data_IF_369913186484
#
_entry.id   IF_369913186484
#
_cell.length_a   1.000
_cell.length_b   1.000
_cell.length_c   1.000
_cell.angle_alpha   90.00
_cell.angle_beta   90.00
_cell.angle_gamma   90.00
#
_symmetry.space_group_name_H-M   'P 1'
#
loop_
_entity.id
_entity.type
_entity.pdbx_description
1 polymer ?
#
# COMPACT_ATOMS: atom_id res chain seq x y z
N UNK A 1 -11.99 23.37 -9.70
CA UNK A 1 -11.03 22.61 -10.10
C UNK A 1 -11.71 21.28 -9.56
N UNK A 2 -11.10 19.53 -10.48
CA UNK A 2 -11.24 18.46 -10.15
C UNK A 2 -10.47 18.51 -8.42
N UNK A 3 -10.55 17.68 -7.74
CA UNK A 3 -9.45 17.24 -6.66
C UNK A 3 -8.53 16.40 -7.31
N UNK A 4 -8.04 16.19 -6.46
CA UNK A 4 -6.20 15.71 -6.91
C UNK A 4 -5.74 14.73 -6.03
N UNK A 5 -5.74 13.22 -6.08
CA UNK A 5 -5.27 12.10 -5.66
C UNK A 5 -3.99 11.82 -5.68
N UNK A 6 -2.49 11.63 -4.61
CA UNK A 6 -1.54 10.99 -5.12
C UNK A 6 -1.08 9.47 -4.43
N UNK A 7 -1.22 8.55 -5.21
CA UNK A 7 -1.50 6.95 -4.72
C UNK A 7 -0.27 6.11 -4.70
N UNK A 8 0.53 6.11 -4.14
CA UNK A 8 1.73 4.71 -3.88
C UNK A 8 1.79 3.71 -4.37
N UNK A 9 2.45 2.94 -5.05
CA UNK A 9 2.73 1.46 -5.54
C UNK A 9 1.56 1.38 -6.56
N UNK A 10 1.61 2.36 -7.79
CA UNK A 10 0.30 2.18 -8.63
C UNK A 10 0.64 1.45 -10.01
N UNK A 11 2.03 0.34 -9.86
CA UNK A 11 2.33 -0.58 -11.06
C UNK A 11 1.69 -1.63 -11.79
N UNK A 12 1.17 -2.34 -10.32
CA UNK A 12 -0.06 -3.14 -10.87
C UNK A 12 -0.60 -3.06 -9.17
N UNK A 13 -1.85 -3.98 -9.35
CA UNK A 13 -3.02 -4.70 -8.32
C UNK A 13 -3.91 -3.54 -7.65
N UNK A 14 -4.41 -3.33 -6.39
CA UNK A 14 -4.93 -2.69 -6.01
C UNK A 14 -4.79 -1.00 -6.59
N UNK A 15 -3.43 -0.44 -5.86
CA UNK A 15 -3.04 1.05 -6.40
C UNK A 15 -2.97 1.08 -7.87
N UNK A 16 -2.88 0.38 -8.97
CA UNK A 16 -3.25 0.81 -10.13
C UNK A 16 -4.56 1.06 -10.24
N UNK A 17 -5.52 -0.03 -10.03
CA UNK A 17 -6.90 -0.33 -10.70
C UNK A 17 -7.46 1.33 -9.59
N UNK A 18 -6.93 1.19 -8.53
CA UNK A 18 -7.49 2.44 -7.63
C UNK A 18 -7.32 3.74 -8.50
N UNK A 19 -5.64 3.89 -8.94
CA UNK A 19 -5.58 5.08 -9.97
C UNK A 19 -6.66 5.26 -10.96
N UNK A 20 -7.13 4.13 -11.86
CA UNK A 20 -7.65 4.26 -12.75
C UNK A 20 -9.28 4.76 -12.32
N UNK A 21 -9.73 4.01 -11.71
CA UNK A 21 -11.01 3.99 -11.25
C UNK A 21 -11.05 5.45 -10.62
N UNK A 22 -9.95 6.64 -9.84
CA UNK A 22 -10.42 8.20 -9.75
C UNK A 22 -10.23 8.51 -10.89
N UNK A 23 -9.41 8.77 -12.01
CA UNK A 23 -8.84 9.37 -13.04
C UNK A 23 -10.88 9.14 -14.17
N UNK A 24 -11.01 8.00 -14.00
CA UNK A 24 -12.72 7.43 -14.61
C UNK A 24 -13.44 8.54 -13.82
N UNK A 25 -13.01 8.84 -12.98
CA UNK A 25 -14.35 9.80 -11.73
C UNK A 25 -14.38 11.42 -12.04
N UNK A 26 -13.07 11.23 -12.55
CA UNK A 26 -12.98 12.56 -12.98
C UNK A 26 -12.04 13.43 -12.34
N UNK A 27 -11.20 12.70 -11.50
CA UNK A 27 -10.00 13.39 -10.62
C UNK A 27 -8.75 14.05 -11.27
N UNK A 28 -8.01 14.59 -10.83
CA UNK A 28 -6.30 14.46 -11.12
C UNK A 28 -5.52 13.09 -10.17
N UNK A 29 -4.65 12.54 -11.32
CA UNK A 29 -4.12 11.25 -10.14
C UNK A 29 -2.69 11.25 -10.80
N UNK A 30 -2.07 11.21 -9.66
CA UNK A 30 -0.77 11.47 -9.37
C UNK A 30 -0.43 9.91 -9.18
N UNK A 31 -0.43 9.00 -10.02
CA UNK A 31 -0.08 7.52 -10.27
C UNK A 31 1.52 7.53 -10.00
N UNK A 32 1.91 6.94 -8.81
CA UNK A 32 3.11 7.16 -8.49
C UNK A 32 4.17 5.31 -8.23
N UNK A 33 5.43 5.10 -8.46
CA UNK A 33 5.93 3.92 -8.75
C UNK A 33 7.19 4.13 -8.92
N UNK A 34 8.15 3.03 -8.33
CA UNK A 34 9.09 2.92 -8.58
C UNK A 34 10.29 3.03 -9.97
N UNK A 35 9.35 2.49 -10.76
CA UNK A 35 10.08 2.19 -12.41
C UNK A 35 8.71 2.74 -13.05
N UNK A 36 8.67 4.02 -13.34
CA UNK A 36 7.42 4.50 -14.48
C UNK A 36 7.33 3.64 -15.73
N UNK A 37 8.93 3.85 -16.01
CA UNK A 37 9.11 3.40 -17.73
C UNK A 37 8.38 2.34 -17.94
N UNK A 38 8.53 1.06 -17.16
CA UNK A 38 8.10 0.16 -17.44
C UNK A 38 6.29 0.00 -16.99
N UNK A 39 6.24 1.09 -16.64
CA UNK A 39 4.15 0.88 -16.79
C UNK A 39 3.45 1.01 -17.71
N UNK A 40 2.61 0.41 -18.01
CA UNK A 40 1.65 -0.02 -19.12
C UNK A 40 0.54 0.07 -19.06
N UNK A 41 -0.46 0.86 -19.90
CA UNK A 41 -1.93 0.88 -19.75
C UNK A 41 -2.51 2.06 -18.53
N UNK A 42 -1.53 2.97 -19.18
CA UNK A 42 -2.44 4.07 -18.00
C UNK A 42 -2.72 5.43 -19.44
N UNK A 43 -3.67 5.98 -19.04
CA UNK A 43 -4.40 6.86 -19.91
C UNK A 43 -3.27 8.19 -20.05
N UNK A 44 -3.25 8.52 -21.43
CA UNK A 44 -2.09 9.71 -21.93
C UNK A 44 -3.56 11.26 -21.96
N UNK A 45 -3.95 11.52 -20.41
CA UNK A 45 -4.77 12.22 -20.52
C UNK A 45 -4.68 13.60 -19.48
N UNK A 46 -5.12 14.72 -19.71
CA UNK A 46 -4.25 15.48 -18.88
C UNK A 46 -4.67 15.52 -17.27
N UNK A 47 -5.94 14.81 -16.95
CA UNK A 47 -5.92 14.55 -15.52
C UNK A 47 -5.15 13.66 -14.89
N UNK A 48 -4.24 12.82 -15.48
CA UNK A 48 -3.41 11.38 -15.68
C UNK A 48 -2.00 12.14 -15.45
N UNK A 49 -1.11 11.65 -14.37
CA UNK A 49 0.18 12.08 -14.47
C UNK A 49 0.95 10.65 -13.56
N UNK A 50 1.86 10.10 -14.46
CA UNK A 50 2.58 9.23 -14.30
C UNK A 50 3.96 9.82 -13.26
N UNK A 51 4.27 9.32 -12.20
CA UNK A 51 5.82 10.33 -11.89
C UNK A 51 6.52 9.00 -10.49
N UNK A 52 8.16 9.08 -10.97
CA UNK A 52 8.37 7.95 -9.97
C UNK A 52 8.29 8.32 -8.60
N UNK A 53 8.04 7.57 -7.64
CA UNK A 53 8.21 7.85 -6.18
C UNK A 53 8.76 6.00 -5.42
N UNK A 54 9.75 6.33 -4.89
CA UNK A 54 10.28 5.40 -3.74
C UNK A 54 9.79 5.82 -2.41
N UNK A 55 9.12 4.98 -1.91
CA UNK A 55 9.24 5.08 -0.47
C UNK A 55 9.87 5.01 0.78
N UNK A 56 10.77 4.54 0.35
CA UNK A 56 12.45 4.51 1.39
C UNK A 56 13.21 5.71 0.75
N UNK A 57 12.83 6.63 -0.07
CA UNK A 57 13.67 7.80 -0.36
C UNK A 57 13.13 8.89 -0.38
N UNK A 58 13.26 9.42 0.65
CA UNK A 58 12.61 10.68 0.95
C UNK A 58 12.76 11.97 -0.28
N UNK A 59 14.04 12.08 -0.87
CA UNK A 59 14.15 12.93 -1.67
C UNK A 59 13.06 12.58 -3.02
N UNK A 60 12.88 11.05 -3.23
CA UNK A 60 12.18 11.21 -4.52
C UNK A 60 10.59 11.26 -4.29
N UNK A 61 10.31 10.68 -2.39
CA UNK A 61 8.83 11.52 -2.34
C UNK A 61 8.47 13.25 -2.46
N UNK A 62 9.52 13.58 -1.88
CA UNK A 62 9.44 15.46 -2.60
C UNK A 62 9.09 15.65 -3.56
N UNK A 63 9.83 14.90 -4.64
CA UNK A 63 10.43 15.85 -5.45
C UNK A 63 8.97 14.98 -6.37
N UNK A 64 8.22 14.03 -6.17
CA UNK A 64 7.18 13.25 -6.41
C UNK A 64 5.52 14.36 -6.28
N UNK A 65 5.65 15.02 -4.96
CA UNK A 65 4.98 15.76 -3.99
C UNK A 65 5.23 17.03 -5.06
N UNK A 66 6.17 17.74 -5.38
CA UNK A 66 6.16 18.69 -6.05
C UNK A 66 6.05 18.87 -7.36
N UNK A 67 5.89 17.92 -8.10
CA UNK A 67 5.50 17.75 -9.66
C UNK A 67 4.20 17.77 -9.84
N UNK A 68 3.53 16.98 -8.79
CA UNK A 68 2.35 16.81 -8.52
C UNK A 68 1.30 18.14 -8.39
N UNK A 69 2.04 18.80 -7.50
CA UNK A 69 1.53 20.41 -6.93
C UNK A 69 1.58 21.05 -7.96
N UNK A 70 2.52 21.22 -9.01
CA UNK A 70 2.83 21.59 -9.97
C UNK A 70 2.50 21.54 -11.22
N UNK A 71 1.85 20.04 -11.58
CA UNK A 71 1.15 19.68 -12.57
C UNK A 71 -0.79 20.09 -12.39
N UNK A 72 -1.39 20.29 -11.28
CA UNK A 72 -2.56 20.18 -10.84
C UNK A 72 -2.67 21.27 -9.66
N UNK A 73 -1.83 21.67 -9.08
CA UNK A 73 -2.32 22.98 -8.43
C UNK A 73 -2.18 22.74 -6.84
N UNK A 74 -2.46 21.76 -6.81
CA UNK A 74 -2.85 21.34 -5.64
C UNK A 74 -2.96 19.07 -5.39
N UNK A 75 -2.99 19.35 -3.98
CA UNK A 75 -3.04 17.43 -3.54
C UNK A 75 -3.99 17.59 -2.32
N UNK A 76 -4.76 16.61 -2.51
CA UNK A 76 -6.42 16.48 -1.34
C UNK A 76 -6.25 15.34 -1.15
N UNK A 77 -5.54 14.31 -1.16
CA UNK A 77 -5.84 12.53 -0.88
C UNK A 77 -4.31 11.85 -1.18
N UNK A 78 -3.71 11.57 -0.32
CA UNK A 78 -2.52 10.55 -0.30
C UNK A 78 -3.27 9.72 0.08
N UNK A 79 -2.72 8.65 -0.79
CA UNK A 79 -3.42 7.49 -1.15
C UNK A 79 -1.55 6.46 -0.53
N UNK A 80 -1.39 6.10 0.79
CA UNK A 80 -0.37 4.89 0.74
C UNK A 80 -1.00 3.60 0.28
N UNK A 81 -0.49 3.15 -0.40
CA UNK A 81 -0.49 1.45 -0.89
C UNK A 81 0.45 0.83 -1.26
N UNK A 82 1.42 1.28 -1.51
CA UNK A 82 2.85 0.72 -1.84
C UNK A 82 2.85 0.07 -0.61
N UNK A 83 3.09 -1.48 -0.88
CA UNK A 83 3.48 -2.73 0.22
C UNK A 83 3.79 -3.52 -0.37
N UNK A 84 4.12 -4.87 0.50
CA UNK A 84 4.16 -6.47 0.07
C UNK A 84 3.93 -7.13 1.32
N UNK A 85 3.79 -8.56 0.98
CA UNK A 85 4.34 -9.47 1.91
C UNK A 85 4.85 -10.32 2.23
N UNK A 86 5.76 -10.62 2.92
CA UNK A 86 6.11 -12.24 3.21
C UNK A 86 5.55 -13.27 3.83
N UNK A 87 5.36 -14.00 3.18
CA UNK A 87 5.05 -15.40 3.54
C UNK A 87 6.19 -16.40 3.93
N UNK A 88 6.25 -16.98 4.99
CA UNK A 88 6.86 -18.34 5.27
C UNK A 88 7.13 -18.12 6.93
N UNK A 89 7.81 -19.65 7.39
CA UNK A 89 8.27 -19.88 8.67
C UNK A 89 9.13 -18.31 9.59
N UNK A 90 9.25 -17.47 10.09
CA UNK A 90 9.77 -16.69 10.46
C UNK A 90 11.23 -17.14 11.04
N UNK A 91 11.72 -18.08 11.63
CA UNK A 91 13.17 -18.41 11.52
C UNK A 91 13.50 -18.48 10.48
N UNK A 92 13.05 -18.79 9.41
CA UNK A 92 13.94 -19.05 8.14
C UNK A 92 14.02 -17.97 7.34
N UNK A 93 12.85 -16.82 8.21
CA UNK A 93 13.48 -15.28 6.64
C UNK A 93 14.68 -14.91 7.49
N UNK A 94 15.50 -14.33 6.31
CA UNK A 94 16.65 -13.48 5.91
C UNK A 94 16.63 -12.52 7.43
N UNK A 95 16.98 -11.81 7.88
CA UNK A 95 17.30 -10.32 8.10
C UNK A 95 16.74 -9.19 7.69
N UNK A 96 17.57 -9.49 6.40
CA UNK A 96 17.32 -7.81 5.15
C UNK A 96 15.82 -8.47 4.71
N UNK A 97 15.47 -9.27 4.52
CA UNK A 97 13.60 -9.31 4.13
C UNK A 97 13.02 -8.92 5.40
N UNK A 98 13.32 -9.03 6.75
CA UNK A 98 12.20 -8.64 7.89
C UNK A 98 12.38 -6.89 7.73
N UNK A 99 13.74 -6.64 7.62
CA UNK A 99 13.93 -5.06 7.25
C UNK A 99 13.27 -3.98 6.24
N UNK A 100 13.31 -5.28 5.01
CA UNK A 100 12.61 -4.94 3.76
C UNK A 100 11.02 -4.62 3.84
N UNK A 101 10.37 -5.42 4.44
CA UNK A 101 9.29 -5.33 4.99
C UNK A 101 8.87 -4.52 5.63
N UNK A 102 9.21 -3.82 6.52
CA UNK A 102 9.04 -2.94 7.57
C UNK A 102 9.51 -1.67 7.02
N UNK A 103 10.66 -1.72 6.06
CA UNK A 103 11.42 -0.15 5.14
C UNK A 103 10.28 0.07 4.67
N UNK A 104 9.56 -0.88 3.87
CA UNK A 104 8.16 -0.25 3.13
C UNK A 104 7.28 -0.06 3.56
N UNK A 105 6.19 -0.80 4.51
CA UNK A 105 5.35 -0.78 4.81
C UNK A 105 4.33 -0.42 6.13
N UNK A 106 6.36 0.08 6.81
CA UNK A 106 6.19 0.95 8.01
C UNK A 106 6.69 2.12 7.84
N UNK A 107 7.58 2.13 7.43
CA UNK A 107 8.75 3.39 7.38
C UNK A 107 8.20 4.49 6.36
N UNK A 108 7.88 3.29 5.36
CA UNK A 108 7.37 4.09 3.88
C UNK A 108 6.13 4.70 4.17
N UNK A 109 5.16 4.16 5.06
CA UNK A 109 4.11 5.20 4.48
C UNK A 109 4.33 6.13 5.84
N UNK A 110 5.73 5.85 6.75
CA UNK A 110 5.77 6.92 7.61
C UNK A 110 5.98 8.66 7.11
N UNK A 111 7.20 7.90 5.61
CA UNK A 111 8.10 9.36 4.73
C UNK A 111 7.14 9.65 4.52
N UNK A 112 5.98 8.97 3.88
CA UNK A 112 5.36 9.90 2.70
C UNK A 112 4.36 10.61 3.63
N UNK A 113 3.43 10.29 4.38
CA UNK A 113 2.65 11.13 5.55
C UNK A 113 3.53 12.00 5.82
N UNK A 114 5.03 12.01 6.35
CA UNK A 114 5.33 13.22 6.99
C UNK A 114 6.03 14.23 5.66
N UNK A 115 6.01 14.05 5.00
CA UNK A 115 6.65 14.31 3.42
C UNK A 115 5.33 15.66 3.64
N UNK A 116 4.48 14.65 3.05
CA UNK A 116 2.68 16.06 2.88
C UNK A 116 2.70 16.52 4.23
N UNK A 117 2.87 16.20 5.14
CA UNK A 117 2.05 16.95 6.59
C UNK A 117 2.27 18.71 6.37
N UNK A 118 3.57 18.75 6.05
CA UNK A 118 3.41 20.16 5.91
C UNK A 118 2.85 21.41 5.00
N UNK A 119 2.48 20.71 4.01
CA UNK A 119 1.82 20.90 2.73
C UNK A 119 -0.07 21.46 3.13
N UNK A 120 -0.46 19.69 3.65
CA UNK A 120 -2.03 19.91 4.32
C UNK A 120 -1.91 20.83 5.41
N UNK A 121 -1.26 21.06 6.11
CA UNK A 121 -1.70 21.71 7.35
C UNK A 121 -1.28 23.15 7.12
N UNK A 122 -0.24 23.52 5.93
CA UNK A 122 -0.97 25.20 5.66
C UNK A 122 -1.96 25.31 4.91
N UNK A 123 -2.86 24.18 4.47
CA UNK A 123 -3.90 24.39 3.78
C UNK A 123 -4.97 24.37 4.45
N UNK A 124 -4.80 23.64 5.71
CA UNK A 124 -5.75 23.50 6.90
C UNK A 124 -6.69 22.42 6.36
N UNK A 125 -6.47 21.51 5.28
CA UNK A 125 -7.01 20.38 4.67
C UNK A 125 -6.42 19.47 4.13
N UNK A 126 -6.66 18.39 3.88
CA UNK A 126 -6.01 17.20 3.86
C UNK A 126 -7.09 15.89 3.83
N UNK A 127 -6.51 15.01 3.27
CA UNK A 127 -7.30 13.39 3.41
C UNK A 127 -6.09 12.22 3.23
N UNK A 128 -5.66 11.21 4.31
CA UNK A 128 -4.67 10.84 3.92
C UNK A 128 -4.95 9.47 4.40
N UNK A 129 -5.18 7.90 3.03
CA UNK A 129 -5.74 6.83 3.40
C UNK A 129 -4.83 5.96 3.40
N UNK A 130 -4.58 4.73 4.21
CA UNK A 130 -3.80 4.08 4.29
C UNK A 130 -4.25 2.82 4.02
N UNK A 131 -3.21 1.66 2.99
CA UNK A 131 -4.32 0.64 3.06
C UNK A 131 -3.41 -0.54 3.74
N UNK A 132 -4.02 -0.88 4.63
CA UNK A 132 -3.74 -1.72 5.32
C UNK A 132 -4.00 -3.05 5.11
N UNK A 133 -4.73 -4.11 5.98
CA UNK A 133 -5.50 -5.15 5.37
C UNK A 133 -5.72 -5.90 6.64
N UNK A 134 -6.51 -7.27 6.44
CA UNK A 134 -7.39 -7.78 7.54
C UNK A 134 -6.21 -8.38 8.47
N UNK A 135 -5.20 -8.48 7.73
CA UNK A 135 -3.96 -9.09 8.80
C UNK A 135 -3.35 -7.96 9.63
N UNK A 136 -3.97 -6.69 9.47
CA UNK A 136 -3.75 -5.58 10.44
C UNK A 136 -4.86 -5.43 11.57
N UNK A 137 -5.37 -6.53 11.51
CA UNK A 137 -6.45 -7.13 12.69
C UNK A 137 -6.58 -8.18 13.03
N UNK A 138 -6.44 -9.30 12.68
CA UNK A 138 -5.52 -9.98 13.02
C UNK A 138 -5.16 -11.22 12.53
N UNK A 139 -4.06 -12.14 13.26
CA UNK A 139 -3.07 -12.59 12.63
C UNK A 139 -3.31 -13.74 12.20
N UNK A 140 -2.60 -13.87 10.69
CA UNK A 140 -3.06 -15.41 10.12
C UNK A 140 -1.42 -16.22 10.00
N UNK A 141 -1.18 -17.54 10.19
CA UNK A 141 -0.16 -18.28 9.93
C UNK A 141 0.78 -18.15 9.26
N UNK A 142 1.83 -17.87 8.77
CA UNK A 142 2.90 -17.91 7.92
C UNK A 142 2.90 -16.63 7.57
N UNK A 143 2.59 -15.79 8.19
CA UNK A 143 2.34 -13.91 8.24
C UNK A 143 2.92 -13.50 8.95
N UNK A 144 3.44 -13.61 9.87
CA UNK A 144 4.20 -13.07 11.24
C UNK A 144 4.89 -11.50 11.22
N UNK A 145 5.44 -11.04 9.81
CA UNK A 145 6.11 -10.44 9.74
C UNK A 145 4.91 -9.52 9.02
N UNK A 146 4.42 -10.13 7.67
CA UNK A 146 3.48 -9.15 7.29
C UNK A 146 2.54 -8.75 8.37
N UNK A 147 1.84 -9.20 9.64
CA UNK A 147 0.82 -8.85 10.56
C UNK A 147 1.60 -7.83 11.25
N UNK A 148 2.35 -8.17 11.84
CA UNK A 148 3.35 -6.88 12.28
C UNK A 148 3.71 -5.94 12.18
N UNK A 149 3.71 -6.06 10.02
CA UNK A 149 3.93 -4.44 9.73
C UNK A 149 2.53 -3.64 9.85
N UNK A 150 1.53 -4.77 9.21
CA UNK A 150 -0.02 -4.05 9.51
C UNK A 150 -0.34 -3.90 10.64
N UNK A 151 -0.26 -4.23 11.29
CA UNK A 151 -0.69 -4.16 13.02
C UNK A 151 -0.09 -2.48 13.58
N UNK A 152 1.73 -2.14 13.13
CA UNK A 152 1.83 -1.59 13.39
C UNK A 152 1.47 -0.20 12.09
N UNK A 153 1.15 -0.34 11.47
CA UNK A 153 0.51 0.50 10.08
C UNK A 153 -1.07 1.10 10.99
N UNK A 154 -1.88 0.04 11.16
CA UNK A 154 -3.27 0.25 12.13
C UNK A 154 -3.10 1.50 13.44
N UNK A 155 -2.35 0.76 13.92
CA UNK A 155 -2.07 1.70 15.38
C UNK A 155 -1.58 2.57 14.88
N UNK A 156 -0.23 3.15 13.90
CA UNK A 156 0.38 4.49 13.68
C UNK A 156 -0.91 5.19 13.24
N UNK A 157 -2.21 4.86 12.38
CA UNK A 157 -3.20 5.52 11.80
C UNK A 157 -3.90 6.35 12.89
N UNK A 158 -4.34 5.36 13.58
CA UNK A 158 -5.26 5.73 14.82
C UNK A 158 -4.71 6.43 15.54
N UNK A 159 -3.47 6.70 16.12
CA UNK A 159 -2.68 7.72 16.83
C UNK A 159 -2.92 8.63 16.24
N UNK A 160 -2.29 9.02 15.07
CA UNK A 160 -2.34 10.38 14.19
C UNK A 160 -3.57 11.11 13.79
N UNK A 161 -4.67 10.06 14.12
CA UNK A 161 -5.62 10.66 13.77
C UNK A 161 -6.46 11.30 14.72
N UNK A 162 -5.76 11.61 15.98
CA UNK A 162 -6.14 12.44 16.88
C UNK A 162 -5.23 13.41 16.91
N UNK A 163 -4.02 13.30 16.48
CA UNK A 163 -3.03 14.70 16.49
C UNK A 163 -3.60 15.27 14.87
N UNK A 164 -3.77 14.85 14.04
CA UNK A 164 -4.03 15.54 12.55
C UNK A 164 -5.57 16.26 12.65
N UNK A 165 -6.55 15.93 13.58
CA UNK A 165 -7.81 15.95 13.86
C UNK A 165 -7.66 17.98 13.82
N UNK A 166 -7.20 18.67 14.97
CA UNK A 166 -6.65 19.91 15.20
C UNK A 166 -6.23 20.71 13.98
N UNK A 167 -5.63 20.00 12.87
CA UNK A 167 -5.27 20.34 11.33
C UNK A 167 -6.23 20.28 10.21
N UNK A 168 -7.43 20.20 10.48
CA UNK A 168 -8.61 19.51 9.56
C UNK A 168 -7.49 18.28 8.50
N UNK A 169 -6.83 17.73 8.95
CA UNK A 169 -6.10 16.55 8.40
C UNK A 169 -7.62 15.50 8.65
N UNK A 170 -7.21 14.56 7.74
CA UNK A 170 -8.10 13.50 7.98
C UNK A 170 -7.10 12.08 7.99
N UNK A 171 -7.73 11.23 8.64
CA UNK A 171 -6.86 9.88 7.90
C UNK A 171 -8.04 8.66 8.20
N UNK A 172 -7.95 7.48 7.07
CA UNK A 172 -8.77 7.11 6.88
C UNK A 172 -7.51 5.70 6.83
N UNK A 173 -8.41 4.12 7.16
CA UNK A 173 -7.29 2.91 6.81
C UNK A 173 -8.65 2.38 5.98
N UNK A 174 -8.31 1.33 4.90
CA UNK A 174 -8.47 0.46 4.32
C UNK A 174 -8.10 -1.09 4.61
N UNK A 175 -8.69 -1.90 5.10
CA UNK A 175 -8.56 -3.22 5.41
C UNK A 175 -9.11 -4.29 4.23
N UNK A 176 -8.20 -4.20 3.23
CA UNK A 176 -8.49 -5.74 2.25
C UNK A 176 -8.52 -7.29 2.82
N UNK A 177 -8.95 -7.91 2.55
CA UNK A 177 -9.03 -9.05 2.90
C UNK A 177 -8.65 -9.55 1.72
N UNK A 178 -8.32 -10.96 1.17
CA UNK A 178 -8.02 -11.67 0.41
C UNK A 178 -8.03 -11.65 -1.11
N UNK A 179 -7.32 -10.22 -1.80
CA UNK A 179 -7.44 -10.29 -3.24
C UNK A 179 -6.79 -10.89 -4.05
N UNK A 180 -7.24 -11.86 -4.99
CA UNK A 180 -6.23 -12.91 -5.18
C UNK A 180 -5.56 -12.56 -6.79
N UNK A 181 -6.34 -11.47 -7.19
CA UNK A 181 -5.61 -11.24 -8.77
C UNK A 181 -4.73 -10.21 -9.10
N UNK A 182 -4.23 -9.61 -7.37
CA UNK A 182 -3.00 -9.15 -7.16
C UNK A 182 -2.05 -10.03 -7.25
N UNK A 183 -0.37 -8.98 -7.87
CA UNK A 183 0.48 -9.73 -7.78
C UNK A 183 1.11 -10.17 -6.25
N UNK A 184 0.56 -9.61 -5.00
CA UNK A 184 0.73 -10.01 -3.97
C UNK A 184 1.27 -11.35 -3.52
N UNK A 185 0.45 -12.28 -3.88
CA UNK A 185 0.43 -13.54 -3.40
C UNK A 185 1.60 -14.22 -4.68
N UNK A 186 1.86 -14.40 -5.90
CA UNK A 186 2.98 -14.94 -6.40
C UNK A 186 4.33 -14.13 -5.94
N UNK A 187 4.17 -12.86 -5.31
CA UNK A 187 5.34 -12.48 -5.02
C UNK A 187 6.32 -12.86 -3.63
N UNK A 188 5.19 -12.79 -2.68
CA UNK A 188 4.73 -13.68 -1.11
C UNK A 188 5.09 -15.00 -1.27
N UNK A 189 4.68 -15.64 -2.57
CA UNK A 189 5.19 -17.27 -2.95
C UNK A 189 6.46 -17.65 -3.20
N UNK A 190 6.49 -16.22 -4.46
CA UNK A 190 8.54 -16.70 -4.59
C UNK A 190 9.30 -16.56 -3.61
N UNK A 191 9.02 -15.57 -2.81
CA UNK A 191 9.85 -15.02 -2.30
C UNK A 191 9.88 -16.31 -0.85
N UNK A 192 8.70 -16.52 -0.61
CA UNK A 192 8.96 -18.21 0.51
C UNK A 192 9.85 -19.41 -0.19
N UNK A 193 9.37 -19.34 -1.50
CA UNK A 193 9.97 -20.25 -2.11
C UNK A 193 11.55 -20.34 -1.92
N UNK A 194 12.25 -19.61 -1.69
CA UNK A 194 13.76 -19.22 -1.49
C UNK A 194 14.29 -19.33 -0.54
N UNK A 195 13.42 -19.00 0.76
CA UNK A 195 13.58 -19.90 2.48
C UNK A 195 13.41 -21.27 2.17
N UNK A 196 13.55 -22.23 3.15
CA UNK A 196 13.53 -23.62 3.09
C UNK A 196 13.42 -23.80 5.07
N UNK A 197 12.44 -24.17 5.07
CA UNK A 197 12.01 -24.20 6.61
C UNK A 197 12.53 -25.33 6.77
N UNK A 198 12.89 -25.19 8.65
CA UNK A 198 13.68 -26.24 9.35
C UNK A 198 12.43 -27.68 8.84
N UNK A 199 13.11 -29.02 8.60
CA UNK A 199 12.08 -29.92 8.58
C UNK A 199 11.25 -30.54 9.54
N UNK A 200 11.16 -29.69 10.89
CA UNK A 200 10.30 -30.09 11.99
C UNK A 200 8.95 -29.02 11.50
N UNK A 201 9.22 -28.11 10.83
CA UNK A 201 7.58 -27.27 10.40
C UNK A 201 7.14 -28.04 9.61
N UNK A 202 7.63 -29.26 8.57
CA UNK A 202 7.06 -29.92 7.42
C UNK A 202 5.01 -30.12 7.46
N UNK A 203 5.00 -30.68 8.74
CA UNK A 203 3.64 -30.71 8.87
C UNK A 203 2.56 -29.46 9.37
N UNK A 204 3.15 -28.68 9.63
CA UNK A 204 2.78 -27.13 10.13
C UNK A 204 2.17 -26.50 8.89
N UNK A 205 3.53 -26.88 7.68
CA UNK A 205 3.60 -25.58 6.40
C UNK A 205 2.30 -26.35 5.27
N UNK A 206 1.99 -27.69 5.52
CA UNK A 206 1.46 -28.78 4.71
C UNK A 206 -0.11 -28.41 5.46
N UNK A 207 0.20 -28.19 6.78
CA UNK A 207 -1.61 -28.15 6.98
C UNK A 207 -2.15 -26.76 6.88
N UNK A 208 -1.14 -25.83 7.09
CA UNK A 208 -1.29 -24.05 6.98
C UNK A 208 -1.44 -24.10 5.50
N UNK A 209 -1.09 -24.87 4.21
CA UNK A 209 -1.26 -24.57 2.52
C UNK A 209 -2.83 -25.07 2.61
N UNK A 210 -3.32 -26.15 2.88
CA UNK A 210 -4.36 -26.50 2.87
C UNK A 210 -5.67 -25.40 3.42
N UNK A 211 -5.29 -25.03 4.40
CA UNK A 211 -6.04 -23.58 4.87
C UNK A 211 -6.41 -22.50 4.14
N UNK A 212 -5.18 -22.64 3.51
CA UNK A 212 -4.87 -21.16 2.46
C UNK A 212 -5.88 -21.43 1.11
N UNK A 213 -5.70 -22.83 0.61
CA UNK A 213 -5.83 -23.44 -0.62
C UNK A 213 -7.66 -23.29 -0.44
N UNK A 214 -8.36 -23.71 0.80
CA UNK A 214 -9.83 -23.59 1.19
C UNK A 214 -10.44 -22.06 1.14
N UNK A 215 -9.44 -21.07 1.72
CA UNK A 215 -10.03 -19.35 1.78
C UNK A 215 -9.90 -19.06 -0.02
N UNK A 216 -9.18 -19.67 -0.72
CA UNK A 216 -8.74 -19.50 -1.73
C UNK A 216 -10.28 -19.56 -2.71
N UNK A 217 -11.35 -20.59 -1.79
CA UNK A 217 -12.04 -20.97 -2.78
C UNK A 217 -13.20 -20.34 -2.31
N UNK A 218 -12.83 -20.03 -1.58
CA UNK A 218 -14.13 -18.75 -0.63
C UNK A 218 -14.40 -17.50 -1.63
N UNK A 219 -15.65 -17.24 -1.52
CA UNK A 219 -15.87 -15.59 -2.53
C UNK A 219 -14.56 -14.93 -1.89
N UNK A 220 -13.94 -14.20 -2.63
CA UNK A 220 -12.66 -13.17 -2.71
C UNK A 220 -12.91 -11.77 -2.81
N UNK A 221 -12.34 -10.57 -2.59
CA UNK A 221 -12.35 -9.47 -3.27
C UNK A 221 -11.57 -9.47 -4.10
N UNK A 222 -11.99 -8.45 -5.18
CA UNK A 222 -11.42 -7.90 -6.68
C UNK A 222 -10.52 -6.57 -6.30
N UNK A 223 -9.86 -6.23 -6.65
CA UNK A 223 -9.09 -5.41 -6.97
C UNK A 223 -9.80 -3.99 -6.99
N UNK A 224 -10.89 -3.55 -7.79
CA UNK A 224 -12.35 -3.14 -8.55
C UNK A 224 -13.05 -3.14 -6.55
N UNK A 225 -13.29 -3.86 -6.02
CA UNK A 225 -13.86 -3.84 -4.91
C UNK A 225 -13.30 -3.34 -3.74
N UNK A 226 -11.88 -3.07 -3.85
CA UNK A 226 -11.14 -2.35 -2.83
C UNK A 226 -10.75 -1.10 -3.45
N UNK A 227 -10.60 -0.58 -4.81
CA UNK A 227 -10.81 0.99 -5.53
C UNK A 227 -12.17 1.23 -5.57
N UNK A 228 -13.13 0.72 -5.62
CA UNK A 228 -14.53 1.40 -5.02
C UNK A 228 -14.42 1.54 -3.61
N UNK A 229 -14.02 1.32 -2.77
CA UNK A 229 -13.95 1.81 -0.52
C UNK A 229 -13.34 2.87 -0.95
N UNK A 230 -11.95 2.81 -1.59
CA UNK A 230 -10.68 3.82 -1.40
C UNK A 230 -11.70 4.96 -2.24
N UNK A 231 -12.51 5.19 -2.93
CA UNK A 231 -12.95 6.17 -3.79
C UNK A 231 -13.61 7.10 -3.03
#
# INVERSE_FOLDING_TARGET
MPKTVLITGCSTGIGKTAALHFARQGWNVIATMRRPGAATGFPDTQNFFVTRLDVQNAASIRTAIDAGITRFGAIDVLVNNAGFGLFGIFESTPDEKIREQFDVNVFGVMNTIRAILPYFRQRQAGLILNVSSGAGVFALPMLSLYCASKFALEGLSESLSYELASQNIGIKIVEPGGVVSTAFGSRSGQEAAQNTPPPEYADFVTATGRVFQSLRSSRQATEQDVADVIY
#
